data_IF_945894017316
#
_entry.id   IF_945894017316
#
_cell.length_a   1.000
_cell.length_b   1.000
_cell.length_c   1.000
_cell.angle_alpha   90.00
_cell.angle_beta   90.00
_cell.angle_gamma   90.00
#
_symmetry.space_group_name_H-M   'P 1'
#
loop_
_entity.id
_entity.type
_entity.pdbx_description
1 polymer ?
#
# COMPACT_ATOMS: atom_id res chain seq x y z
N UNK A 1 -25.32 15.84 0.51
CA UNK A 1 -24.56 14.57 -0.32
C UNK A 1 -24.36 14.82 -1.88
N UNK A 2 -25.51 15.38 -2.17
CA UNK A 2 -25.60 16.17 -3.99
C UNK A 2 -25.16 17.16 -3.94
N UNK A 3 -24.98 18.49 -3.17
CA UNK A 3 -24.37 19.55 -3.02
C UNK A 3 -22.80 19.71 -3.25
N UNK A 4 -21.87 18.83 -2.86
CA UNK A 4 -20.78 17.98 -3.47
C UNK A 4 -20.36 18.15 -4.23
N UNK A 5 -21.44 17.86 -5.39
CA UNK A 5 -21.44 17.54 -6.57
C UNK A 5 -21.52 18.80 -7.25
N UNK A 6 -22.42 19.05 -7.38
CA UNK A 6 -22.78 20.88 -7.20
C UNK A 6 -21.90 21.60 -7.01
N UNK A 7 -21.31 21.37 -6.03
CA UNK A 7 -20.10 22.53 -6.16
C UNK A 7 -18.94 22.04 -6.93
N UNK A 8 -18.69 21.30 -7.50
CA UNK A 8 -17.99 20.79 -8.22
C UNK A 8 -18.15 20.64 -9.62
N UNK A 9 -19.12 21.72 -9.62
CA UNK A 9 -19.81 21.62 -11.15
C UNK A 9 -21.00 20.99 -11.93
N UNK A 10 -21.12 20.34 -11.83
CA UNK A 10 -22.27 19.54 -12.39
C UNK A 10 -23.33 19.88 -11.69
N UNK A 11 -24.73 19.61 -13.17
CA UNK A 11 -25.84 20.14 -12.93
C UNK A 11 -26.34 19.90 -12.16
N UNK A 12 -27.64 20.35 -11.44
CA UNK A 12 -28.40 20.04 -10.93
C UNK A 12 -29.39 18.29 -10.77
N UNK A 13 -29.52 17.57 -12.17
CA UNK A 13 -29.86 16.51 -12.57
C UNK A 13 -28.98 15.48 -12.05
N UNK A 14 -27.69 16.01 -13.12
CA UNK A 14 -26.34 14.88 -12.37
C UNK A 14 -25.63 14.61 -11.58
N UNK A 15 -26.05 16.02 -10.63
CA UNK A 15 -25.43 15.55 -9.35
C UNK A 15 -26.32 14.77 -8.56
N UNK A 16 -27.81 15.22 -8.72
CA UNK A 16 -28.97 13.76 -8.11
C UNK A 16 -28.79 12.30 -8.66
N UNK A 17 -28.46 12.79 -9.49
CA UNK A 17 -28.11 11.29 -10.51
C UNK A 17 -26.67 10.76 -10.05
N UNK A 18 -25.88 11.13 -9.61
CA UNK A 18 -24.64 10.44 -8.85
C UNK A 18 -24.63 10.87 -7.57
N UNK A 19 -25.60 11.00 -6.85
CA UNK A 19 -26.20 10.85 -4.94
C UNK A 19 -26.81 9.35 -4.95
N UNK A 20 -26.95 9.15 -6.38
CA UNK A 20 -27.70 7.47 -6.19
C UNK A 20 -27.16 6.57 -5.35
N UNK A 21 -27.39 6.25 -3.83
CA UNK A 21 -26.67 5.35 -3.17
C UNK A 21 -26.98 3.92 -3.67
N UNK A 22 -25.10 3.52 -4.34
CA UNK A 22 -25.37 2.18 -4.93
C UNK A 22 -25.41 1.28 -4.25
N UNK A 23 -25.13 1.01 -2.76
CA UNK A 23 -25.70 0.27 -2.07
C UNK A 23 -27.06 0.10 -1.53
N UNK A 24 -28.01 1.09 -1.43
CA UNK A 24 -29.70 1.03 -1.73
C UNK A 24 -30.09 -0.03 -2.86
N UNK A 25 -29.92 0.43 -4.04
CA UNK A 25 -29.43 -0.05 -5.37
C UNK A 25 -29.19 -1.80 -5.35
N UNK A 26 -28.19 -1.82 -4.52
CA UNK A 26 -28.01 -3.57 -4.69
C UNK A 26 -29.29 -3.93 -3.85
N UNK A 27 -29.85 -3.72 -2.64
CA UNK A 27 -30.38 -3.62 -1.34
C UNK A 27 -31.83 -4.19 -2.15
N UNK A 28 -32.09 -3.39 -3.44
CA UNK A 28 -33.50 -3.75 -4.11
C UNK A 28 -33.64 -4.25 -5.01
N UNK A 29 -32.31 -4.73 -5.48
CA UNK A 29 -31.77 -5.91 -6.41
C UNK A 29 -31.85 -7.09 -6.16
N UNK A 30 -31.81 -7.04 -4.60
CA UNK A 30 -31.56 -8.17 -3.16
C UNK A 30 -30.12 -9.07 -4.03
N UNK A 31 -28.93 -8.42 -3.95
CA UNK A 31 -27.51 -8.26 -4.23
C UNK A 31 -27.03 -7.91 -3.37
N UNK A 32 -25.68 -8.49 -3.24
CA UNK A 32 -25.08 -7.99 -2.45
C UNK A 32 -22.93 -7.59 -3.04
N UNK A 33 -22.92 -6.42 -2.48
CA UNK A 33 -21.54 -5.95 -2.89
C UNK A 33 -20.49 -7.40 -3.13
N UNK A 34 -20.59 -7.83 -2.14
CA UNK A 34 -20.03 -9.29 -1.77
C UNK A 34 -20.11 -10.21 -2.92
N UNK A 35 -21.28 -10.54 -3.93
CA UNK A 35 -21.22 -11.07 -4.98
C UNK A 35 -20.65 -10.89 -6.18
N UNK A 36 -19.72 -9.82 -6.05
CA UNK A 36 -18.98 -8.94 -7.18
C UNK A 36 -17.50 -8.94 -6.54
N UNK A 37 -17.43 -9.11 -5.05
CA UNK A 37 -16.17 -8.71 -4.51
C UNK A 37 -15.45 -9.94 -4.10
N UNK A 38 -15.01 -11.12 -5.03
CA UNK A 38 -14.08 -12.36 -4.63
C UNK A 38 -13.06 -11.84 -4.13
N UNK A 39 -12.46 -11.81 -2.67
CA UNK A 39 -11.08 -11.28 -2.29
C UNK A 39 -9.97 -12.58 -3.01
N UNK A 40 -9.09 -11.28 -3.69
CA UNK A 40 -7.80 -12.22 -4.36
C UNK A 40 -7.48 -13.80 -3.60
N UNK A 41 -7.54 -14.77 -4.24
CA UNK A 41 -6.99 -15.56 -4.06
C UNK A 41 -5.35 -15.49 -3.76
N UNK A 42 -4.24 -14.74 -3.27
CA UNK A 42 -3.05 -15.12 -3.11
C UNK A 42 -2.65 -16.40 -2.94
N UNK A 43 -1.95 -17.48 -4.24
CA UNK A 43 -1.13 -18.33 -4.38
C UNK A 43 -0.01 -17.92 -4.18
N UNK A 44 1.03 -18.15 -2.94
CA UNK A 44 2.29 -18.38 -2.82
C UNK A 44 2.56 -19.54 -3.58
N UNK A 45 2.80 -19.52 -4.84
CA UNK A 45 3.90 -20.84 -5.69
C UNK A 45 5.20 -20.68 -4.92
N UNK A 46 5.35 -21.43 -3.98
CA UNK A 46 6.78 -22.21 -3.01
C UNK A 46 7.27 -22.73 -4.76
N UNK A 47 8.11 -22.58 -5.51
CA UNK A 47 9.08 -23.13 -6.25
C UNK A 47 9.77 -24.18 -5.48
N UNK A 48 9.69 -25.00 -5.32
CA UNK A 48 10.67 -26.12 -4.99
C UNK A 48 12.14 -25.94 -5.91
N UNK A 49 12.44 -25.33 -6.36
CA UNK A 49 13.28 -25.26 -7.86
C UNK A 49 14.56 -24.02 -7.71
N UNK A 50 15.05 -24.01 -6.54
CA UNK A 50 16.80 -23.58 -6.59
C UNK A 50 17.56 -23.59 -5.47
N UNK A 51 18.16 -24.62 -5.28
CA UNK A 51 19.11 -24.33 -4.12
C UNK A 51 19.53 -22.82 -3.42
N UNK A 52 19.13 -22.51 -2.96
CA UNK A 52 19.40 -21.01 -2.62
C UNK A 52 20.34 -20.74 -2.24
N UNK A 53 21.55 -20.46 -1.93
CA UNK A 53 22.86 -20.36 -1.13
C UNK A 53 22.56 -19.39 0.13
N UNK A 54 22.11 -19.92 1.10
CA UNK A 54 21.79 -18.63 1.90
C UNK A 54 23.05 -18.09 2.48
N UNK A 55 24.04 -18.46 2.21
CA UNK A 55 25.38 -17.85 3.25
C UNK A 55 26.07 -17.25 2.25
N UNK A 56 26.20 -17.37 0.68
CA UNK A 56 26.15 -16.38 -0.04
C UNK A 56 25.58 -15.31 0.07
N UNK A 57 23.92 -15.12 -0.29
CA UNK A 57 23.09 -14.40 0.27
C UNK A 57 23.61 -13.30 1.74
N UNK A 58 23.55 -14.24 2.81
CA UNK A 58 23.70 -13.49 3.57
C UNK A 58 24.90 -12.88 4.22
N UNK A 59 26.44 -13.00 2.96
CA UNK A 59 27.41 -12.65 3.23
C UNK A 59 27.59 -11.14 2.46
N UNK A 60 26.78 -11.19 0.91
CA UNK A 60 26.20 -10.03 -0.09
C UNK A 60 25.68 -9.02 0.60
N UNK A 61 24.45 -9.33 1.60
CA UNK A 61 23.82 -8.51 2.27
C UNK A 61 24.83 -7.82 3.31
N UNK A 62 25.64 -8.46 4.23
CA UNK A 62 26.26 -7.90 4.93
C UNK A 62 27.22 -6.48 4.41
N UNK A 63 28.08 -7.33 3.23
CA UNK A 63 28.59 -6.18 2.47
C UNK A 63 27.59 -5.10 2.00
N UNK A 64 26.47 -5.15 0.96
CA UNK A 64 25.86 -4.19 1.26
C UNK A 64 25.23 -3.60 1.98
N UNK A 65 24.87 -4.33 3.50
CA UNK A 65 24.78 -3.06 4.59
C UNK A 65 25.27 -1.95 5.23
N UNK A 66 26.65 -2.47 5.26
CA UNK A 66 28.00 -2.03 5.11
C UNK A 66 28.30 -0.74 4.97
N UNK A 67 27.72 -0.16 3.65
CA UNK A 67 27.87 0.81 2.86
C UNK A 67 26.85 1.48 2.73
N UNK A 68 25.77 1.67 3.97
CA UNK A 68 24.66 1.88 3.79
C UNK A 68 25.04 3.21 5.28
N UNK A 69 23.97 4.33 4.76
CA UNK A 69 24.51 5.31 5.29
C UNK A 69 23.43 5.30 6.81
N UNK A 70 23.32 5.82 7.81
CA UNK A 70 22.86 5.90 9.20
C UNK A 70 21.28 5.97 8.79
N UNK A 71 20.96 6.91 8.23
CA UNK A 71 19.30 6.99 7.97
C UNK A 71 18.91 5.76 7.12
N UNK A 72 19.47 5.10 5.89
CA UNK A 72 19.16 3.95 5.20
C UNK A 72 19.42 2.46 6.31
N UNK A 73 20.11 2.62 7.26
CA UNK A 73 20.12 1.47 8.05
C UNK A 73 19.11 1.58 9.08
N UNK A 74 18.69 2.46 9.38
CA UNK A 74 17.43 2.30 10.32
C UNK A 74 16.00 1.93 9.67
N UNK A 75 16.24 2.59 8.20
CA UNK A 75 15.12 2.24 7.29
C UNK A 75 14.93 0.59 7.06
N UNK A 76 16.42 0.21 6.61
CA UNK A 76 16.29 -1.67 6.26
C UNK A 76 16.53 -2.41 7.44
N UNK A 77 16.77 -1.99 8.62
CA UNK A 77 16.42 -2.59 9.83
C UNK A 77 14.61 -2.63 10.30
N UNK A 78 14.16 -2.04 9.89
CA UNK A 78 12.69 -2.08 10.31
C UNK A 78 11.98 -3.06 9.21
N UNK A 79 12.55 -2.51 8.20
CA UNK A 79 11.82 -3.53 7.27
C UNK A 79 12.28 -5.10 7.59
N UNK A 80 13.22 -5.42 7.92
CA UNK A 80 13.91 -6.76 8.54
C UNK A 80 12.84 -7.10 9.71
N UNK A 81 13.07 -6.46 10.60
CA UNK A 81 12.08 -6.67 11.87
C UNK A 81 10.83 -7.18 11.29
N UNK A 82 10.17 -6.14 10.51
CA UNK A 82 8.49 -6.59 9.65
C UNK A 82 8.63 -7.74 8.95
N UNK A 83 9.93 -8.48 8.29
CA UNK A 83 9.81 -9.38 8.25
C UNK A 83 10.23 -10.57 8.99
N UNK A 84 9.99 -10.73 9.79
CA UNK A 84 9.64 -11.85 11.26
C UNK A 84 8.71 -11.43 12.00
N UNK A 85 8.33 -10.26 12.31
CA UNK A 85 7.26 -9.99 12.85
C UNK A 85 5.72 -9.36 12.42
N UNK A 86 4.84 -10.15 12.22
CA UNK A 86 3.80 -9.31 11.29
C UNK A 86 2.99 -8.89 11.89
N UNK A 87 2.99 -8.29 13.11
CA UNK A 87 2.37 -7.42 13.66
C UNK A 87 3.01 -5.89 13.20
N UNK A 88 4.22 -6.17 13.29
CA UNK A 88 4.94 -4.88 12.53
C UNK A 88 4.47 -3.98 11.15
N UNK A 89 3.96 -2.65 10.84
CA UNK A 89 3.70 -2.28 9.60
C UNK A 89 4.56 -3.18 8.06
N UNK A 90 3.86 -3.63 7.10
CA UNK A 90 4.55 -4.48 6.13
C UNK A 90 4.29 -3.46 5.20
N UNK A 91 3.91 -2.62 5.26
CA UNK A 91 3.93 -1.02 3.66
C UNK A 91 4.64 0.09 4.50
N UNK A 92 6.30 -0.44 3.72
CA UNK A 92 7.24 1.04 3.75
C UNK A 92 7.07 1.40 2.14
N UNK A 93 7.36 3.13 2.57
CA UNK A 93 7.28 4.15 1.14
C UNK A 93 8.49 4.62 1.21
N UNK A 94 9.49 4.85 0.40
CA UNK A 94 10.63 4.55 -0.39
C UNK A 94 10.29 7.00 -0.65
N UNK A 95 10.10 7.34 0.05
CA UNK A 95 10.21 8.99 -0.33
C UNK A 95 11.59 9.30 -0.76
N UNK A 96 12.68 9.27 -1.70
CA UNK A 96 13.86 10.07 -1.66
C UNK A 96 13.49 11.05 -2.77
N UNK A 97 14.65 11.75 -2.80
CA UNK A 97 14.30 12.83 -4.10
C UNK A 97 15.01 11.79 -5.59
N UNK A 98 13.77 11.72 -6.17
CA UNK A 98 13.95 10.43 -7.26
C UNK A 98 14.26 11.57 -8.38
N UNK A 99 15.27 11.68 -8.99
CA UNK A 99 15.39 12.07 -10.63
C UNK A 99 14.62 10.47 -10.91
N UNK A 100 13.98 10.19 -11.56
CA UNK A 100 12.93 9.35 -12.65
C UNK A 100 11.80 8.51 -11.38
N UNK A 101 10.52 9.34 -11.09
CA UNK A 101 9.36 9.11 -11.64
C UNK A 101 8.32 7.94 -10.92
N UNK A 102 8.14 8.41 -9.98
CA UNK A 102 6.58 8.05 -9.88
C UNK A 102 6.11 8.25 -8.72
N UNK A 103 4.95 9.30 -8.54
CA UNK A 103 4.35 9.93 -7.51
C UNK A 103 3.17 8.79 -7.61
N UNK A 104 2.54 8.57 -5.97
CA UNK A 104 1.57 8.32 -5.65
C UNK A 104 1.18 8.43 -3.94
N UNK A 105 0.60 9.55 -3.67
CA UNK A 105 0.07 9.59 -2.41
C UNK A 105 -0.68 9.12 -1.23
N UNK A 106 -0.11 8.23 -0.40
CA UNK A 106 -1.25 8.46 0.76
C UNK A 106 -0.28 8.35 2.22
N UNK A 107 -0.43 9.08 3.18
CA UNK A 107 -0.05 9.75 4.80
C UNK A 107 0.32 8.52 5.45
N UNK A 108 1.79 8.62 5.75
CA UNK A 108 1.80 8.50 7.28
C UNK A 108 3.39 9.46 7.51
N UNK A 109 3.18 10.27 7.49
CA UNK A 109 4.20 11.21 8.29
C UNK A 109 4.95 10.51 9.18
N UNK A 110 6.37 10.09 9.34
CA UNK A 110 6.96 9.88 10.39
C UNK A 110 7.73 12.04 10.67
N UNK A 111 7.01 12.73 11.75
CA UNK A 111 7.06 14.04 11.83
C UNK A 111 8.16 13.67 13.31
N UNK A 112 9.39 13.99 12.69
CA UNK A 112 10.17 13.89 14.37
C UNK A 112 10.27 15.34 14.75
N UNK A 113 9.07 15.68 15.50
CA UNK A 113 9.40 16.64 16.11
C UNK A 113 10.68 16.67 17.09
N UNK A 114 11.25 17.60 17.26
CA UNK A 114 12.30 17.94 18.23
C UNK A 114 12.38 19.00 18.58
N UNK A 115 11.77 19.03 19.97
CA UNK A 115 12.02 20.25 20.55
C UNK A 115 12.88 20.91 21.13
#
# INVERSE_FOLDING_TARGET
MSEDFLNRGHDQEESEARDYDIDERLVRLGKSIDTFTTAPTIVIANSTDDFVDLDFHRAKGDQLYATLNPRQKEFCDAVIAAATDFTLPQIFVLDGPGELGRRTHTTRSFTCSHQ
#
